data_IF_765977464375
#
_entry.id   IF_765977464375
#
_cell.length_a   1.000
_cell.length_b   1.000
_cell.length_c   1.000
_cell.angle_alpha   90.00
_cell.angle_beta   90.00
_cell.angle_gamma   90.00
#
_symmetry.space_group_name_H-M   'P 1'
#
loop_
_entity.id
_entity.type
_entity.pdbx_description
1 polymer ?
#
# COMPACT_ATOMS: atom_id res chain seq x y z
N UNK A 1 0.40 3.96 -13.12
CA UNK A 1 -0.26 2.97 -12.47
C UNK A 1 -1.47 3.20 -12.24
N UNK A 2 -2.87 2.31 -12.45
CA UNK A 2 -3.95 2.58 -11.93
C UNK A 2 -4.59 2.53 -10.75
N UNK A 3 -5.90 2.70 -9.90
CA UNK A 3 -5.59 2.79 -8.66
C UNK A 3 -5.34 1.58 -7.91
N UNK A 4 -6.15 0.62 -8.39
CA UNK A 4 -5.75 -1.17 -7.69
C UNK A 4 -4.42 -1.38 -7.86
N UNK A 5 -3.20 -0.99 -8.74
CA UNK A 5 -2.11 -1.40 -8.74
C UNK A 5 -1.15 -0.52 -7.47
N UNK A 6 -1.71 0.92 -7.77
CA UNK A 6 -0.96 1.83 -6.89
C UNK A 6 -1.19 1.03 -5.41
N UNK A 7 -2.45 1.01 -4.98
CA UNK A 7 -2.74 0.04 -3.91
C UNK A 7 -1.86 -1.12 -3.57
N UNK A 8 -1.46 -1.86 -4.66
CA UNK A 8 -1.01 -3.30 -4.53
C UNK A 8 0.63 -2.75 -4.26
N UNK A 9 0.58 -1.87 -4.97
CA UNK A 9 2.52 -1.21 -4.91
C UNK A 9 2.41 -1.03 -3.21
N UNK A 10 1.48 0.07 -2.47
CA UNK A 10 1.51 0.24 -1.07
C UNK A 10 1.25 -0.84 -0.35
N UNK A 11 0.83 -1.41 -0.10
CA UNK A 11 0.05 -2.62 0.38
C UNK A 11 1.73 -4.30 0.07
N UNK A 12 2.36 -4.09 -1.08
CA UNK A 12 3.41 -5.04 -1.25
C UNK A 12 4.51 -4.52 -0.07
N UNK A 13 4.42 -3.32 -0.01
CA UNK A 13 5.98 -2.35 0.71
C UNK A 13 5.50 -2.61 2.44
N UNK A 14 4.41 -2.66 2.72
CA UNK A 14 3.86 -3.10 4.02
C UNK A 14 4.25 -4.56 4.26
N UNK A 15 3.87 -5.36 3.28
CA UNK A 15 4.44 -6.99 3.76
C UNK A 15 5.67 -6.83 4.24
N UNK A 16 6.75 -6.09 3.45
CA UNK A 16 8.02 -6.30 3.18
C UNK A 16 8.65 -5.86 5.03
N UNK A 17 7.90 -5.25 5.73
CA UNK A 17 8.22 -4.66 6.83
C UNK A 17 7.62 -5.79 7.39
N UNK A 18 6.27 -5.96 7.48
CA UNK A 18 5.86 -6.86 8.34
C UNK A 18 6.27 -8.06 8.24
N UNK A 19 6.88 -8.62 7.43
CA UNK A 19 7.38 -9.96 7.89
C UNK A 19 8.98 -9.61 8.33
N UNK A 20 10.10 -8.84 8.03
CA UNK A 20 10.95 -8.52 8.74
C UNK A 20 10.87 -8.32 10.15
N UNK A 21 9.96 -6.98 10.15
CA UNK A 21 9.85 -6.86 11.91
C UNK A 21 9.39 -8.19 12.69
N UNK A 22 8.16 -9.00 12.26
CA UNK A 22 8.18 -10.34 13.13
C UNK A 22 9.50 -11.74 12.89
N UNK A 23 9.87 -11.33 12.08
CA UNK A 23 11.11 -12.27 12.33
C UNK A 23 12.30 -11.58 12.81
N UNK A 24 12.56 -10.74 12.99
CA UNK A 24 13.43 -10.33 13.34
C UNK A 24 13.44 -9.57 14.91
N UNK A 25 11.98 -9.13 15.41
CA UNK A 25 11.40 -8.86 16.11
C UNK A 25 12.79 -6.93 16.62
N UNK A 26 12.95 -6.80 15.30
CA UNK A 26 13.37 -5.09 15.19
C UNK A 26 12.29 -4.55 14.57
N UNK A 27 12.47 -2.81 14.81
CA UNK A 27 11.41 -2.29 13.84
C UNK A 27 12.06 -1.63 12.87
N UNK A 28 11.82 -1.40 11.63
CA UNK A 28 12.39 -1.19 10.61
C UNK A 28 11.71 0.07 9.86
N UNK A 29 12.68 0.88 9.35
CA UNK A 29 11.67 2.26 8.76
C UNK A 29 10.04 2.30 7.57
N UNK A 30 9.27 2.64 7.90
CA UNK A 30 8.48 2.97 7.29
C UNK A 30 8.72 3.79 6.28
N UNK A 31 8.22 2.90 4.94
CA UNK A 31 8.39 3.74 3.61
C UNK A 31 7.43 4.48 3.22
N UNK A 32 7.17 5.47 2.73
CA UNK A 32 6.40 6.50 2.23
C UNK A 32 6.82 6.28 0.27
N UNK A 33 5.62 5.98 -0.64
CA UNK A 33 6.01 6.48 -2.16
C UNK A 33 5.69 7.92 -2.33
N UNK A 34 6.77 8.32 -3.28
CA UNK A 34 6.34 9.91 -3.76
C UNK A 34 5.79 9.18 -4.66
N UNK A 35 4.50 9.49 -5.38
CA UNK A 35 3.72 10.01 -6.81
C UNK A 35 4.18 10.97 -7.13
N UNK A 36 4.42 10.90 -8.63
CA UNK A 36 3.76 11.64 -9.84
C UNK A 36 2.49 11.30 -9.65
N UNK A 37 1.82 12.41 -9.48
CA UNK A 37 0.23 12.87 -9.72
C UNK A 37 0.08 13.85 -10.40
N UNK A 38 -0.46 14.04 -11.70
CA UNK A 38 -0.97 15.17 -12.92
C UNK A 38 0.46 16.40 -12.98
N UNK A 39 1.75 15.55 -12.86
CA UNK A 39 3.22 16.38 -12.87
C UNK A 39 3.46 17.30 -11.86
N UNK A 40 2.98 16.83 -10.57
CA UNK A 40 3.14 17.34 -9.00
C UNK A 40 3.83 15.99 -8.12
N UNK A 41 4.48 16.24 -7.46
CA UNK A 41 5.60 15.24 -6.86
C UNK A 41 4.21 15.32 -5.31
N UNK A 42 4.01 14.38 -4.68
CA UNK A 42 3.17 14.19 -3.77
C UNK A 42 3.49 12.42 -3.21
N UNK A 43 3.32 12.65 -1.89
CA UNK A 43 3.23 11.73 -0.67
C UNK A 43 1.85 11.42 -0.22
N UNK A 44 1.26 10.16 -0.39
CA UNK A 44 -0.14 9.94 0.33
C UNK A 44 -0.25 8.35 0.82
N UNK A 45 -1.17 8.31 1.68
CA UNK A 45 -1.53 7.03 1.55
C UNK A 45 -2.80 6.60 0.88
N UNK A 46 -3.07 5.56 0.02
CA UNK A 46 -4.40 4.92 -1.06
C UNK A 46 -4.80 4.08 -0.21
N UNK A 47 -4.34 3.27 0.97
CA UNK A 47 -4.56 2.70 2.07
C UNK A 47 -4.92 3.35 3.34
N UNK A 48 -6.17 2.45 4.35
CA UNK A 48 -6.54 2.72 5.31
C UNK A 48 -6.24 1.56 6.89
N UNK A 49 -5.41 2.06 7.69
CA UNK A 49 -4.89 1.90 8.70
C UNK A 49 -5.91 1.66 9.38
N UNK A 50 -6.28 0.21 10.28
CA UNK A 50 -6.83 0.37 11.42
C UNK A 50 -5.82 0.16 12.52
N UNK A 51 -5.46 0.71 13.69
CA UNK A 51 -4.01 0.73 14.37
C UNK A 51 -4.75 -0.44 16.11
N UNK A 52 -5.92 -0.40 16.00
CA UNK A 52 -6.58 -1.40 17.39
C UNK A 52 -7.50 -1.94 17.06
N UNK A 53 -7.72 -3.22 18.14
CA UNK A 53 -6.50 -3.70 18.77
C UNK A 53 -5.10 -4.47 18.11
N UNK A 54 -5.26 -4.02 16.96
CA UNK A 54 -3.77 -4.18 15.80
C UNK A 54 -3.62 -3.85 14.52
N UNK A 55 -2.77 -3.80 13.73
CA UNK A 55 -2.76 -3.17 12.47
C UNK A 55 -3.50 -3.71 11.59
N UNK A 56 -4.61 -3.69 11.02
CA UNK A 56 -4.95 -4.24 10.11
C UNK A 56 -5.91 -3.45 8.87
N UNK A 57 -5.81 -3.56 7.18
CA UNK A 57 -6.79 -3.01 6.09
C UNK A 57 -8.00 -3.08 6.98
N UNK A 58 -8.68 -1.03 6.66
CA UNK A 58 -9.60 -1.50 6.19
C UNK A 58 -10.35 -0.51 5.29
N UNK A 59 -11.67 -0.29 5.08
CA UNK A 59 -12.33 0.56 4.20
C UNK A 59 -13.60 1.37 4.90
N UNK A 60 -13.51 2.43 4.52
CA UNK A 60 -14.95 3.69 5.05
C UNK A 60 -16.08 2.75 4.28
N UNK A 61 -16.91 2.75 4.83
CA UNK A 61 -18.09 1.99 4.53
C UNK A 61 -19.27 3.28 5.18
N UNK A 62 -20.71 3.08 4.87
CA UNK A 62 -21.75 4.26 4.99
C UNK A 62 -23.07 3.62 5.54
N UNK A 63 -23.71 3.33 6.56
CA UNK A 63 -24.48 2.83 7.00
C UNK A 63 -25.95 3.45 6.19
N UNK A 64 -27.28 3.11 5.81
CA UNK A 64 -28.64 4.03 5.17
C UNK A 64 -28.75 5.16 5.95
N UNK A 65 -28.07 5.50 7.46
CA UNK A 65 -28.47 6.48 8.06
C UNK A 65 -27.17 7.84 8.04
N UNK A 66 -26.25 7.93 6.91
CA UNK A 66 -25.17 8.08 6.76
C UNK A 66 -24.33 7.59 7.75
N UNK A 67 -24.07 7.09 8.32
CA UNK A 67 -22.67 6.81 9.77
C UNK A 67 -22.12 5.91 9.07
N UNK A 68 -20.63 6.70 9.13
CA UNK A 68 -19.61 6.25 8.90
C UNK A 68 -19.17 5.43 10.15
N UNK A 69 -18.47 4.27 9.45
CA UNK A 69 -17.98 3.28 10.10
C UNK A 69 -16.75 2.88 9.34
N UNK A 70 -15.95 1.84 9.90
CA UNK A 70 -15.04 1.04 9.18
C UNK A 70 -15.16 -0.22 9.55
N UNK A 71 -15.09 -0.79 8.08
CA UNK A 71 -15.26 -2.48 7.60
C UNK A 71 -13.66 -2.72 7.49
N UNK A 72 -13.54 -3.87 8.10
CA UNK A 72 -12.27 -4.68 7.95
C UNK A 72 -11.97 -5.63 6.59
N UNK A 73 -11.26 -5.15 6.02
CA UNK A 73 -10.51 -6.55 4.96
C UNK A 73 -10.21 -7.65 5.24
N UNK A 74 -11.08 -8.49 5.01
CA UNK A 74 -10.45 -9.87 5.60
C UNK A 74 -9.26 -10.53 4.80
N UNK A 75 -8.82 -11.48 5.41
CA UNK A 75 -7.85 -12.54 4.84
C UNK A 75 -8.25 -13.91 4.86
N UNK A 76 -9.39 -14.32 4.88
CA UNK A 76 -9.96 -15.33 5.39
C UNK A 76 -10.12 -16.30 3.76
N UNK A 77 -10.24 -17.75 4.45
CA UNK A 77 -10.33 -18.56 3.45
C UNK A 77 -11.24 -18.96 2.37
N UNK A 78 -12.29 -17.96 2.49
CA UNK A 78 -13.60 -17.78 1.45
C UNK A 78 -13.40 -16.92 0.27
N UNK A 79 -11.83 -15.97 0.63
CA UNK A 79 -12.02 -14.94 -0.25
C UNK A 79 -10.53 -14.64 -0.84
N UNK A 80 -10.17 -16.06 -1.17
CA UNK A 80 -8.89 -16.27 -1.92
C UNK A 80 -7.83 -15.13 -2.83
N UNK A 81 -9.31 -14.88 -3.73
CA UNK A 81 -8.53 -14.36 -4.88
C UNK A 81 -9.02 -12.92 -4.86
N UNK A 82 -9.24 -12.34 -3.48
CA UNK A 82 -9.90 -10.52 -3.38
C UNK A 82 -8.43 -9.88 -2.86
N UNK A 83 -8.25 -9.06 -2.83
CA UNK A 83 -7.53 -7.85 -2.27
C UNK A 83 -7.98 -7.86 -0.66
N UNK A 84 -7.44 -7.76 0.31
CA UNK A 84 -5.90 -7.99 0.06
C UNK A 84 -4.61 -8.99 0.02
N UNK A 85 -5.50 -10.33 -0.30
CA UNK A 85 -5.45 -11.97 0.40
C UNK A 85 -4.19 -11.93 -0.54
N UNK A 86 -5.04 -11.89 -2.46
CA UNK A 86 -4.36 -12.51 -3.34
C UNK A 86 -2.86 -11.80 -3.32
N UNK A 87 -2.58 -10.78 -3.15
CA UNK A 87 -1.25 -9.82 -3.34
C UNK A 87 -0.41 -10.70 -1.85
N UNK A 88 -1.14 -11.03 -0.75
CA UNK A 88 -0.18 -11.73 0.12
C UNK A 88 -0.06 -13.22 0.19
N UNK A 89 -1.14 -13.47 -0.29
CA UNK A 89 -0.38 -15.13 -0.65
C UNK A 89 0.45 -15.12 -2.10
N UNK A 90 0.50 -14.40 -3.35
CA UNK A 90 1.42 -14.55 -3.92
C UNK A 90 2.89 -13.77 -3.42
N UNK A 91 3.05 -12.73 -2.59
CA UNK A 91 4.04 -12.23 -2.36
C UNK A 91 4.62 -13.18 -1.39
N UNK A 92 4.52 -14.10 -0.06
CA UNK A 92 5.05 -14.83 0.17
C UNK A 92 5.31 -15.97 -0.46
N UNK A 93 4.59 -16.59 -1.51
CA UNK A 93 4.94 -17.54 -2.57
C UNK A 93 6.75 -17.20 -2.68
N UNK A 94 6.91 -15.53 -3.36
CA UNK A 94 8.05 -15.42 -4.10
C UNK A 94 8.68 -15.04 -2.90
N UNK A 95 8.87 -14.84 -2.15
CA UNK A 95 9.37 -13.75 -1.22
C UNK A 95 9.94 -14.20 0.40
N UNK A 96 9.00 -15.07 0.57
CA UNK A 96 9.40 -15.65 2.00
C UNK A 96 9.59 -17.18 1.69
N UNK A 97 10.07 -17.92 0.57
CA UNK A 97 10.34 -19.04 0.13
C UNK A 97 11.70 -19.14 -0.77
N UNK A 98 12.01 -17.68 -1.44
CA UNK A 98 13.16 -17.85 -2.00
C UNK A 98 14.60 -17.10 -1.24
N UNK A 99 14.20 -16.17 -0.63
CA UNK A 99 15.11 -15.38 0.11
C UNK A 99 15.96 -15.41 1.28
N UNK A 100 17.15 -15.88 1.32
CA UNK A 100 17.98 -16.17 2.59
C UNK A 100 17.63 -15.51 3.73
N UNK A 101 17.11 -13.80 3.21
CA UNK A 101 17.32 -12.48 3.62
C UNK A 101 16.94 -11.27 2.55
N UNK A 102 15.69 -11.05 3.56
CA UNK A 102 15.11 -10.07 2.84
C UNK A 102 15.97 -8.21 3.50
N UNK A 103 16.98 -8.50 4.21
CA UNK A 103 17.22 -7.10 5.02
C UNK A 103 17.98 -6.12 3.68
N UNK A 104 18.73 -6.75 3.32
CA UNK A 104 19.78 -6.26 1.88
C UNK A 104 18.27 -5.95 1.13
N UNK A 105 17.18 -6.08 0.65
CA UNK A 105 16.61 -5.44 -0.22
C UNK A 105 15.59 -4.22 0.38
N UNK A 106 15.33 -4.57 1.59
CA UNK A 106 14.57 -3.54 2.40
C UNK A 106 15.47 -2.18 2.97
N UNK A 107 16.60 -2.44 2.76
CA UNK A 107 17.50 -1.54 3.04
C UNK A 107 17.66 -0.40 1.66
N UNK A 108 17.76 -0.63 0.83
CA UNK A 108 17.56 -0.45 -0.44
C UNK A 108 16.69 0.17 -1.12
N UNK A 109 16.26 1.24 -1.06
CA UNK A 109 15.19 1.68 -1.24
C UNK A 109 14.93 2.13 -2.77
N UNK A 110 15.88 2.19 -3.80
CA UNK A 110 16.29 2.19 -5.20
C UNK A 110 15.56 1.17 -5.56
N UNK A 111 16.49 -0.18 -5.14
CA UNK A 111 15.97 -1.61 -5.32
C UNK A 111 14.56 -2.64 -5.11
N UNK A 112 14.11 -2.00 -3.73
CA UNK A 112 12.76 -2.27 -3.30
C UNK A 112 11.68 -1.89 -3.76
N UNK A 113 11.83 -0.25 -4.42
CA UNK A 113 10.72 0.29 -5.32
C UNK A 113 10.40 -0.51 -6.91
N UNK A 114 11.69 -1.05 -7.23
CA UNK A 114 11.81 -1.61 -8.67
C UNK A 114 11.22 -3.09 -8.63
N UNK A 115 11.69 -3.90 -7.74
CA UNK A 115 11.20 -4.85 -7.02
C UNK A 115 9.69 -5.18 -6.72
N UNK A 116 9.09 -4.47 -5.94
CA UNK A 116 7.90 -4.31 -5.57
C UNK A 116 6.56 -3.58 -6.54
N UNK A 117 7.12 -2.97 -7.54
CA UNK A 117 6.67 -1.93 -8.84
C UNK A 117 6.59 -3.69 -10.16
N UNK A 118 7.57 -4.79 -10.26
CA UNK A 118 7.81 -5.78 -10.81
C UNK A 118 7.14 -6.82 -10.26
N UNK A 119 6.87 -7.02 -8.99
CA UNK A 119 6.03 -7.53 -8.12
C UNK A 119 4.35 -7.59 -8.52
N UNK A 120 4.32 -6.45 -8.34
CA UNK A 120 2.78 -5.94 -9.02
C UNK A 120 2.48 -6.19 -10.27
N UNK A 121 3.10 -5.77 -11.16
CA UNK A 121 3.29 -5.48 -12.33
C UNK A 121 3.06 -7.27 -12.89
N UNK A 122 3.38 -8.09 -12.15
CA UNK A 122 3.47 -10.15 -12.27
C UNK A 122 1.65 -10.37 -11.82
N UNK A 123 1.21 -9.68 -11.03
CA UNK A 123 0.00 -10.21 -10.32
C UNK A 123 -0.99 -9.86 -11.39
N UNK A 124 -1.19 -10.96 -12.11
CA UNK A 124 -2.17 -11.10 -13.11
C UNK A 124 -3.95 -11.00 -12.57
N UNK A 125 -4.05 -10.02 -11.82
CA UNK A 125 -5.49 -9.82 -11.25
C UNK A 125 -6.32 -8.74 -11.83
N UNK A 126 -7.57 -9.06 -11.27
CA UNK A 126 -8.83 -8.11 -11.58
C UNK A 126 -8.81 -6.98 -10.46
N UNK A 127 -9.37 -5.80 -11.13
CA UNK A 127 -9.48 -4.48 -9.89
C UNK A 127 -9.78 -4.93 -8.73
N UNK A 128 -9.42 -3.95 -7.55
CA UNK A 128 -9.98 -3.88 -6.32
C UNK A 128 -11.27 -3.73 -6.42
N UNK A 129 -12.07 -4.20 -6.26
CA UNK A 129 -13.65 -4.47 -6.15
C UNK A 129 -14.18 -3.31 -5.21
N UNK A 130 -14.75 -2.28 -6.19
CA UNK A 130 -15.39 -0.62 -5.40
C UNK A 130 -14.14 -0.07 -4.68
N UNK A 131 -13.00 0.39 -5.72
CA UNK A 131 -11.56 0.84 -4.86
C UNK A 131 -12.29 2.51 -5.06
N UNK A 132 -11.78 2.77 -3.82
CA UNK A 132 -12.05 3.98 -2.93
C UNK A 132 -10.89 4.96 -3.64
N UNK A 133 -11.82 6.01 -4.83
CA UNK A 133 -10.58 6.61 -5.35
C UNK A 133 -10.55 7.50 -4.60
N UNK A 134 -9.34 7.46 -3.50
CA UNK A 134 -8.96 8.91 -2.89
C UNK A 134 -7.45 8.31 -2.68
N UNK A 135 -6.50 9.65 -2.44
CA UNK A 135 -5.15 9.52 -1.57
C UNK A 135 -5.73 10.25 0.36
N UNK A 136 -5.23 9.94 1.33
CA UNK A 136 -5.52 10.35 2.38
C UNK A 136 -3.87 10.81 2.46
N UNK A 137 -3.86 11.79 3.55
CA UNK A 137 -2.76 12.45 4.24
C UNK A 137 -1.88 13.06 3.20
N UNK A 138 -2.39 13.72 2.12
CA UNK A 138 -1.76 14.18 1.20
C UNK A 138 -0.40 15.55 1.55
N UNK A 139 0.26 15.28 1.18
CA UNK A 139 1.82 16.36 0.96
C UNK A 139 2.34 17.04 -0.15
N UNK A 140 2.09 18.30 -0.84
CA UNK A 140 2.51 17.95 -2.16
C UNK A 140 4.08 18.88 -1.73
N UNK A 141 5.06 18.14 -2.16
CA UNK A 141 6.44 18.49 -2.00
C UNK A 141 6.96 19.72 -2.11
N UNK A 142 6.65 20.57 -3.69
CA UNK A 142 7.11 21.40 -4.08
C UNK A 142 6.62 22.48 -2.81
N UNK A 143 5.15 22.72 -2.96
CA UNK A 143 4.46 24.27 -2.04
C UNK A 143 4.19 23.69 -0.53
N UNK A 144 4.59 22.73 -0.05
CA UNK A 144 4.30 21.76 0.86
C UNK A 144 2.77 22.02 1.81
N UNK A 145 1.92 21.81 0.25
CA UNK A 145 0.79 22.21 0.96
C UNK A 145 0.47 20.70 1.46
N UNK A 146 -0.64 20.55 2.54
CA UNK A 146 -1.17 19.48 3.33
C UNK A 146 -2.27 19.47 3.48
N UNK A 147 -2.76 18.57 2.74
CA UNK A 147 -4.52 18.21 2.30
C UNK A 147 -4.82 16.89 3.54
N UNK A 148 -6.17 16.78 4.39
CA UNK A 148 -6.47 15.89 4.94
C UNK A 148 -6.65 14.66 3.48
N UNK A 149 -7.63 15.31 2.57
CA UNK A 149 -7.49 13.82 1.64
C UNK A 149 -7.90 14.37 0.03
N UNK A 150 -7.33 14.06 -0.76
CA UNK A 150 -7.56 14.19 -2.26
C UNK A 150 -8.56 13.44 -3.10
N UNK A 151 -9.54 13.68 -3.79
CA UNK A 151 -10.54 12.53 -4.73
C UNK A 151 -9.62 12.49 -6.18
N UNK A 152 -9.30 11.38 -6.32
CA UNK A 152 -8.73 10.95 -7.55
C UNK A 152 -9.87 10.67 -8.53
N UNK A 153 -9.39 10.83 -9.89
CA UNK A 153 -10.25 10.69 -11.16
C UNK A 153 -10.08 9.12 -11.48
N UNK A 154 -11.02 8.62 -11.43
CA UNK A 154 -11.39 6.86 -11.83
C UNK A 154 -9.91 6.62 -12.85
N UNK A 155 -9.86 7.13 -13.80
CA UNK A 155 -8.57 6.63 -14.67
C UNK A 155 -7.29 7.80 -14.60
N UNK A 156 -7.10 8.08 -13.08
CA UNK A 156 -6.06 8.49 -13.01
C UNK A 156 -4.86 7.46 -12.77
N UNK A 157 -3.45 8.17 -13.72
CA UNK A 157 -1.80 7.67 -13.27
C UNK A 157 -1.48 7.93 -12.54
N UNK A 158 -1.07 7.18 -11.39
CA UNK A 158 -0.18 7.63 -10.68
C UNK A 158 1.23 6.20 -10.98
N UNK A 159 2.48 7.42 -11.06
CA UNK A 159 3.49 6.90 -11.16
C UNK A 159 4.49 6.97 -10.42
N UNK A 160 4.92 5.79 -9.48
CA UNK A 160 5.82 5.72 -8.03
C UNK A 160 6.79 5.98 -8.88
N UNK A 161 7.91 7.37 -8.40
CA UNK A 161 8.63 7.85 -8.69
C UNK A 161 9.79 7.57 -7.78
N UNK A 162 9.63 7.42 -5.84
CA UNK A 162 10.75 7.38 -5.02
C UNK A 162 10.48 6.56 -3.63
N UNK A 163 11.59 6.43 -3.24
CA UNK A 163 10.54 5.88 -1.66
C UNK A 163 11.41 6.74 -0.84
N UNK A 164 10.84 7.55 0.11
CA UNK A 164 11.16 8.28 1.38
C UNK A 164 11.04 7.40 2.50
N UNK A 165 11.67 7.33 3.38
CA UNK A 165 11.82 6.52 4.95
C UNK A 165 10.82 8.04 5.54
N UNK A 166 9.64 7.28 6.25
CA UNK A 166 8.72 8.68 7.55
C UNK A 166 9.44 7.75 8.45
N UNK A 167 9.90 8.60 9.06
CA UNK A 167 10.29 8.48 10.95
C UNK A 167 9.27 8.33 11.57
N UNK A 168 8.66 7.35 12.45
CA UNK A 168 8.12 7.01 13.69
C UNK A 168 8.28 8.04 14.88
#
# INVERSE_FOLDING_TARGET
>A
MNISDAKRLEYTLSLFREYLTAKRRQDYPKYKIVWNYEGQLVTGDLLKWSTTPFPYLVRSKMTSDFEVYEERLSIDDEHKNVFPRNVREAWFDKFSNQWTSLDDLYSNPEVLLQESIKFVNSLNLDDIDQPQYQMLNVNYLYNKLHLKFVLLAPNCDLVPISLISSES
#
